data_IF_417107233703
#
_entry.id   IF_417107233703
#
_cell.length_a   1.000
_cell.length_b   1.000
_cell.length_c   1.000
_cell.angle_alpha   90.00
_cell.angle_beta   90.00
_cell.angle_gamma   90.00
#
_symmetry.space_group_name_H-M   'P 1'
#
loop_
_entity.id
_entity.type
_entity.pdbx_description
1 polymer ?
#
# COMPACT_ATOMS: atom_id res chain seq x y z
N UNK A 1 14.44 -0.66 3.69
CA UNK A 1 15.37 -0.41 2.71
C UNK A 1 16.12 -1.70 2.19
N UNK A 2 16.44 -1.71 0.95
CA UNK A 2 16.94 -2.67 0.36
C UNK A 2 18.78 -2.20 0.11
N UNK A 3 19.21 -3.08 -0.07
CA UNK A 3 20.60 -2.67 -0.49
C UNK A 3 20.92 -4.46 -1.55
N UNK A 4 21.40 -3.74 -2.60
CA UNK A 4 22.12 -4.41 -3.93
C UNK A 4 23.62 -3.78 -4.27
N UNK A 5 24.10 -5.00 -4.46
CA UNK A 5 25.72 -4.40 -4.48
C UNK A 5 25.88 -4.77 -6.29
N UNK A 6 25.99 -4.10 -6.94
CA UNK A 6 26.53 -4.09 -8.27
C UNK A 6 27.92 -4.37 -8.45
N UNK A 7 28.52 -5.33 -8.41
CA UNK A 7 30.23 -5.06 -8.50
C UNK A 7 30.99 -4.69 -7.38
N UNK A 8 32.28 -4.84 -7.25
CA UNK A 8 33.29 -4.00 -6.63
C UNK A 8 33.01 -2.49 -6.41
N UNK A 9 32.47 -1.85 -5.12
CA UNK A 9 32.37 -0.70 -5.17
C UNK A 9 31.37 0.36 -5.22
N UNK A 10 30.10 -0.46 -6.02
CA UNK A 10 29.09 0.27 -6.51
C UNK A 10 27.72 -0.50 -5.74
N UNK A 11 27.12 0.32 -4.87
CA UNK A 11 26.02 0.42 -4.19
C UNK A 11 24.72 0.71 -4.04
N UNK A 12 23.42 0.00 -4.97
CA UNK A 12 22.27 0.83 -5.27
C UNK A 12 21.61 1.07 -3.43
N UNK A 13 21.64 1.69 -2.92
CA UNK A 13 20.86 2.25 -1.62
C UNK A 13 19.46 2.11 -2.07
N UNK A 14 17.74 1.82 -2.15
CA UNK A 14 17.10 2.49 -2.18
C UNK A 14 15.77 2.24 -0.91
N UNK A 15 15.06 2.99 -0.83
CA UNK A 15 14.33 2.96 0.35
C UNK A 15 13.08 4.01 0.17
N UNK A 16 11.78 3.48 -0.06
CA UNK A 16 10.31 3.35 0.16
C UNK A 16 9.75 4.50 1.08
N UNK A 17 9.32 6.13 0.73
CA UNK A 17 9.13 7.22 1.35
C UNK A 17 7.34 6.79 1.12
N UNK A 18 6.13 7.78 1.91
CA UNK A 18 5.19 7.55 1.70
C UNK A 18 4.76 7.95 0.03
N UNK A 19 5.51 8.99 -0.49
CA UNK A 19 5.55 10.03 -1.94
C UNK A 19 5.91 9.06 -2.57
N UNK A 20 6.91 7.94 -2.63
CA UNK A 20 8.15 7.78 -4.20
C UNK A 20 9.15 6.68 -3.22
N UNK A 21 9.81 6.31 -4.45
CA UNK A 21 10.97 5.80 -4.34
C UNK A 21 12.12 6.70 -4.31
N UNK A 22 12.68 6.87 -3.40
CA UNK A 22 14.04 7.24 -3.58
C UNK A 22 15.13 6.42 -3.70
N UNK A 23 16.38 6.60 -4.68
CA UNK A 23 17.31 6.24 -5.18
C UNK A 23 18.19 6.70 -4.68
N UNK A 24 19.46 6.01 -4.17
CA UNK A 24 20.64 6.53 -3.82
C UNK A 24 21.94 5.83 -4.08
N UNK A 25 22.65 6.87 -4.83
CA UNK A 25 23.93 6.07 -5.54
C UNK A 25 25.01 6.15 -4.66
N UNK A 26 25.71 4.90 -3.83
CA UNK A 26 26.87 5.16 -3.02
C UNK A 26 28.28 4.34 -3.49
N UNK A 27 28.97 5.45 -3.92
CA UNK A 27 30.37 4.99 -4.35
C UNK A 27 31.18 4.80 -3.00
N UNK A 28 31.73 3.36 -3.52
CA UNK A 28 32.73 2.93 -2.15
C UNK A 28 33.85 2.84 -2.22
N UNK A 29 34.75 3.53 -1.54
CA UNK A 29 36.29 4.07 -2.28
C UNK A 29 36.82 2.41 -1.82
N UNK A 30 37.58 1.60 -2.62
CA UNK A 30 38.11 0.24 -2.35
C UNK A 30 38.55 0.28 -0.89
N UNK A 31 39.52 1.24 -0.52
CA UNK A 31 39.84 1.60 0.90
C UNK A 31 38.82 2.03 2.27
N UNK A 32 38.03 2.15 1.63
CA UNK A 32 36.54 2.50 2.57
C UNK A 32 36.10 1.28 3.77
N UNK A 33 36.24 2.03 5.04
CA UNK A 33 35.42 0.82 6.09
C UNK A 33 34.11 1.34 6.01
N UNK A 34 33.65 2.54 5.61
CA UNK A 34 32.37 3.43 5.61
C UNK A 34 32.27 3.75 4.58
N UNK A 35 30.82 3.39 3.53
CA UNK A 35 30.43 4.04 2.48
C UNK A 35 30.28 5.50 2.79
N UNK A 36 30.81 6.55 1.89
CA UNK A 36 30.28 7.67 1.67
C UNK A 36 28.65 8.24 1.01
N UNK A 37 28.12 8.99 1.32
CA UNK A 37 27.55 8.87 0.07
C UNK A 37 27.85 10.07 -0.63
N UNK A 38 28.31 10.01 -1.93
CA UNK A 38 28.28 11.16 -2.40
C UNK A 38 27.52 11.73 -3.95
N UNK A 39 26.79 10.57 -4.34
CA UNK A 39 25.47 11.15 -5.03
C UNK A 39 24.20 10.96 -4.30
N UNK A 40 23.50 12.00 -4.16
CA UNK A 40 21.73 11.62 -3.76
C UNK A 40 20.93 12.15 -5.04
N UNK A 41 20.29 11.66 -5.20
CA UNK A 41 19.48 11.58 -6.35
C UNK A 41 17.89 11.91 -5.61
N UNK A 42 17.34 13.24 -5.58
CA UNK A 42 16.43 13.58 -5.46
C UNK A 42 15.06 12.46 -5.47
N UNK A 43 13.83 12.48 -4.72
CA UNK A 43 13.10 11.39 -4.70
C UNK A 43 11.89 12.18 -6.22
N UNK A 44 12.19 11.28 -6.97
CA UNK A 44 11.22 11.57 -8.06
C UNK A 44 9.68 10.49 -7.56
N UNK A 45 9.14 11.51 -7.23
CA UNK A 45 7.92 11.84 -6.70
C UNK A 45 6.74 11.37 -7.51
N UNK A 46 6.81 11.04 -8.50
CA UNK A 46 6.06 10.95 -10.00
C UNK A 46 6.66 9.55 -10.23
N UNK A 47 7.63 8.94 -10.12
CA UNK A 47 8.09 7.77 -10.37
C UNK A 47 7.08 6.80 -10.09
N UNK A 48 6.65 5.67 -11.06
CA UNK A 48 5.47 4.77 -10.68
C UNK A 48 6.21 3.60 -10.14
N UNK A 49 5.61 3.17 -8.85
CA UNK A 49 5.82 2.16 -8.26
C UNK A 49 4.82 0.88 -8.09
N UNK A 50 4.96 -0.11 -8.93
CA UNK A 50 3.96 -1.32 -9.03
C UNK A 50 4.79 -2.16 -8.62
N UNK A 51 5.42 -3.24 -7.56
CA UNK A 51 5.56 -4.19 -7.37
C UNK A 51 5.86 -5.38 -8.59
N UNK A 52 6.78 -6.24 -8.10
CA UNK A 52 6.95 -7.02 -9.89
C UNK A 52 5.77 -8.41 -9.73
N UNK A 53 5.01 -8.74 -9.49
CA UNK A 53 4.11 -9.33 -8.89
C UNK A 53 2.66 -8.89 -9.43
N UNK A 54 2.66 -7.58 -8.97
CA UNK A 54 1.64 -6.98 -9.30
C UNK A 54 2.05 -6.16 -10.97
N UNK A 55 3.20 -6.66 -11.32
CA UNK A 55 3.17 -6.06 -13.15
C UNK A 55 2.49 -7.12 -13.51
N UNK A 56 2.13 -8.61 -13.28
CA UNK A 56 1.36 -8.94 -13.81
C UNK A 56 -0.30 -8.61 -14.68
N UNK A 57 -0.42 -8.99 -15.81
CA UNK A 57 -1.83 -9.03 -16.16
C UNK A 57 -2.92 -9.50 -16.13
N UNK A 58 -2.63 -10.98 -14.81
CA UNK A 58 -3.11 -11.85 -14.39
C UNK A 58 -3.40 -11.47 -13.04
N UNK A 59 -2.95 -10.61 -12.45
CA UNK A 59 -3.16 -10.15 -11.05
C UNK A 59 -3.85 -8.98 -11.08
N UNK A 60 -4.67 -8.77 -10.14
CA UNK A 60 -5.60 -7.53 -9.65
C UNK A 60 -5.07 -6.59 -8.85
N UNK A 61 -4.23 -6.00 -9.35
CA UNK A 61 -3.25 -4.67 -8.10
C UNK A 61 -4.63 -3.75 -8.00
N UNK A 62 -4.54 -3.58 -6.36
CA UNK A 62 -5.20 -2.72 -5.78
C UNK A 62 -5.06 -1.51 -5.44
N UNK A 63 -5.25 -0.61 -5.28
CA UNK A 63 -4.92 0.83 -4.76
C UNK A 63 -5.55 1.03 -3.30
N UNK A 64 -5.37 2.45 -2.84
CA UNK A 64 -5.74 2.65 -1.95
C UNK A 64 -6.45 4.07 -1.46
N UNK A 65 -7.77 3.80 -1.04
CA UNK A 65 -8.76 5.22 -1.04
C UNK A 65 -8.50 5.64 -0.01
N UNK A 66 -9.21 6.66 0.60
CA UNK A 66 -9.24 6.99 1.60
C UNK A 66 -10.92 6.90 2.27
N UNK A 67 -11.15 6.34 3.31
CA UNK A 67 -12.37 5.53 3.60
C UNK A 67 -13.22 6.46 4.74
N UNK A 68 -12.43 6.82 5.42
CA UNK A 68 -12.68 7.78 6.63
C UNK A 68 -11.50 9.14 7.00
N UNK A 69 -12.33 10.03 7.75
CA UNK A 69 -11.17 11.00 8.00
C UNK A 69 -11.09 10.65 9.41
N UNK A 70 -11.27 10.13 10.35
CA UNK A 70 -10.69 9.16 11.70
C UNK A 70 -11.85 8.40 12.01
N UNK A 71 -11.14 7.87 13.64
CA UNK A 71 -12.04 7.07 14.43
C UNK A 71 -12.15 7.51 16.05
N UNK A 72 -12.98 7.14 16.62
CA UNK A 72 -12.62 7.66 18.04
C UNK A 72 -12.23 6.06 19.08
N UNK A 73 -11.03 6.51 19.68
CA UNK A 73 -10.57 5.38 20.25
C UNK A 73 -10.89 4.39 21.46
N UNK A 74 -10.35 3.64 22.15
CA UNK A 74 -10.91 3.13 22.83
C UNK A 74 -11.18 3.62 24.38
N UNK A 75 -10.67 4.90 24.61
CA UNK A 75 -10.45 5.89 25.69
C UNK A 75 -11.44 7.43 25.50
N UNK A 76 -11.96 6.72 23.94
CA UNK A 76 -12.59 8.45 23.86
C UNK A 76 -11.97 9.45 23.14
N UNK A 77 -10.76 9.25 22.93
CA UNK A 77 -10.47 10.35 22.19
C UNK A 77 -10.00 9.71 20.64
N UNK A 78 -10.33 11.12 19.62
CA UNK A 78 -10.64 11.10 18.26
C UNK A 78 -9.50 10.58 17.93
N UNK A 79 -8.61 9.97 16.64
CA UNK A 79 -8.03 10.25 15.96
C UNK A 79 -8.88 10.60 15.15
N UNK A 80 -7.62 12.22 14.22
CA UNK A 80 -8.01 12.74 13.00
C UNK A 80 -6.69 12.19 11.80
N UNK A 81 -7.45 11.78 10.69
CA UNK A 81 -6.52 11.25 9.58
C UNK A 81 -5.88 12.36 9.35
N UNK A 82 -4.41 12.25 8.31
CA UNK A 82 -3.73 13.65 7.88
C UNK A 82 -4.46 14.32 7.23
N UNK A 83 -4.17 15.81 7.03
CA UNK A 83 -5.50 16.72 6.17
C UNK A 83 -5.01 16.57 4.83
N UNK A 84 -5.52 17.39 3.60
CA UNK A 84 -5.25 17.42 2.57
C UNK A 84 -5.89 16.60 1.53
N UNK A 85 -6.58 15.16 2.10
CA UNK A 85 -6.94 14.38 1.18
C UNK A 85 -8.42 13.87 1.95
N UNK A 86 -9.17 14.27 1.10
CA UNK A 86 -10.92 13.74 1.17
C UNK A 86 -11.17 12.08 0.76
N UNK A 87 -12.21 12.11 1.80
CA UNK A 87 -13.14 10.48 1.42
C UNK A 87 -13.15 10.34 0.17
N UNK A 88 -12.97 8.88 -0.52
CA UNK A 88 -13.17 9.00 -1.75
C UNK A 88 -11.88 9.07 -2.25
N UNK A 89 -11.09 9.88 -2.41
CA UNK A 89 -9.89 10.24 -2.87
C UNK A 89 -8.54 9.40 -2.62
N UNK A 90 -7.84 9.31 -3.69
CA UNK A 90 -6.83 8.01 -3.23
C UNK A 90 -5.71 8.17 -1.96
N UNK A 91 -5.43 8.00 -1.71
CA UNK A 91 -4.51 8.45 -0.59
C UNK A 91 -2.81 8.62 -1.22
N UNK A 92 -2.30 9.12 -0.64
CA UNK A 92 -0.77 9.52 -1.46
C UNK A 92 0.18 8.35 -1.04
N UNK A 93 0.12 7.47 -0.14
CA UNK A 93 0.97 6.42 0.00
C UNK A 93 0.62 4.96 -1.37
N UNK A 94 -0.50 5.06 -1.50
CA UNK A 94 -0.91 3.78 -2.87
C UNK A 94 -0.02 4.32 -4.12
N UNK A 95 0.72 3.56 -4.42
CA UNK A 95 1.28 2.83 -5.70
C UNK A 95 0.52 3.00 -6.61
N UNK A 96 1.62 3.95 -7.53
CA UNK A 96 1.25 4.24 -8.53
C UNK A 96 1.73 3.59 -10.24
N UNK A 97 0.79 3.52 -11.07
CA UNK A 97 1.14 2.78 -12.24
C UNK A 97 1.99 3.99 -13.36
N UNK A 98 2.16 3.58 -14.62
CA UNK A 98 1.85 2.47 -14.84
C UNK A 98 3.11 1.47 -14.47
N UNK A 99 2.99 0.01 -14.60
CA UNK A 99 4.30 -0.84 -14.76
C UNK A 99 5.86 -0.53 -15.40
N UNK A 100 6.33 -1.26 -15.36
CA UNK A 100 7.91 -1.05 -15.87
C UNK A 100 7.56 -1.46 -17.56
N UNK A 101 6.83 -2.18 -18.00
CA UNK A 101 5.96 -2.82 -19.05
C UNK A 101 5.23 -2.28 -19.53
N UNK A 102 4.33 -1.14 -19.02
CA UNK A 102 3.41 0.32 -19.71
C UNK A 102 2.23 -0.72 -19.73
N UNK A 103 2.07 -1.69 -18.74
CA UNK A 103 0.60 -2.00 -18.18
C UNK A 103 -0.07 -1.41 -16.95
N UNK A 104 -0.96 -0.62 -17.44
CA UNK A 104 -1.54 0.09 -16.57
C UNK A 104 -2.11 -0.54 -14.82
N UNK A 105 -1.45 -0.29 -13.85
CA UNK A 105 -1.71 -0.60 -12.81
C UNK A 105 -1.46 0.61 -11.32
N UNK A 106 -2.62 0.67 -10.78
CA UNK A 106 -3.48 -0.56 -9.83
C UNK A 106 -4.46 -0.57 -10.89
N UNK A 107 -5.25 -1.71 -10.66
CA UNK A 107 -6.48 -2.01 -11.99
C UNK A 107 -7.65 -1.41 -11.42
N UNK A 108 -7.33 -1.54 -9.99
CA UNK A 108 -8.90 -0.82 -9.36
C UNK A 108 -8.47 0.20 -8.01
N UNK A 109 -9.25 1.03 -7.27
CA UNK A 109 -9.15 1.20 -5.63
C UNK A 109 -9.99 0.69 -5.50
N UNK A 110 -9.92 0.42 -3.54
CA UNK A 110 -10.65 0.25 -2.74
C UNK A 110 -10.26 0.31 -1.37
N UNK A 111 -11.15 0.60 -0.17
CA UNK A 111 -10.73 1.66 1.12
C UNK A 111 -10.28 0.61 1.72
N UNK A 112 -8.83 1.57 2.14
CA UNK A 112 -7.40 0.92 2.61
C UNK A 112 -7.21 2.21 3.67
N UNK A 113 -8.04 3.51 3.82
CA UNK A 113 -6.95 4.18 4.74
C UNK A 113 -8.22 4.79 5.85
N UNK A 114 -7.91 4.14 6.60
CA UNK A 114 -8.67 4.09 7.90
C UNK A 114 -9.61 3.31 7.91
N UNK A 115 -9.19 2.19 7.55
CA UNK A 115 -10.04 0.61 7.84
C UNK A 115 -9.81 0.10 9.59
N UNK A 116 -11.39 -0.10 9.46
CA UNK A 116 -11.30 -0.97 10.89
C UNK A 116 -11.42 -2.05 11.01
N UNK A 117 -10.84 -3.11 11.34
CA UNK A 117 -10.38 -4.83 11.13
C UNK A 117 -10.55 -5.48 12.27
N UNK A 118 -10.89 -6.33 12.00
CA UNK A 118 -11.15 -7.67 13.50
C UNK A 118 -9.88 -7.78 13.94
N UNK A 119 -8.94 -7.42 15.40
CA UNK A 119 -7.89 -7.85 16.06
C UNK A 119 -8.13 -9.06 16.62
N UNK A 120 -7.17 -9.40 16.78
CA UNK A 120 -6.91 -10.92 18.02
C UNK A 120 -7.33 -10.45 19.37
N UNK A 121 -7.56 -11.36 20.05
CA UNK A 121 -8.01 -10.83 21.51
C UNK A 121 -6.57 -10.46 22.61
N UNK A 122 -5.38 -11.39 22.20
CA UNK A 122 -4.21 -10.87 22.53
C UNK A 122 -3.96 -9.17 22.41
N UNK A 123 -3.91 -8.80 21.09
CA UNK A 123 -3.49 -7.53 20.94
C UNK A 123 -5.06 -6.21 21.00
N UNK A 124 -5.69 -7.03 21.12
CA UNK A 124 -7.49 -6.09 21.69
C UNK A 124 -7.25 -6.01 23.65
N UNK A 125 -6.39 -6.61 24.28
CA UNK A 125 -6.43 -6.47 25.63
C UNK A 125 -4.76 -6.10 26.29
N UNK A 126 -4.16 -5.47 25.25
CA UNK A 126 -3.13 -4.93 25.31
C UNK A 126 -3.42 -3.42 25.54
N UNK A 127 -3.36 -2.69 27.10
CA UNK A 127 -3.77 -1.54 26.85
C UNK A 127 -2.78 -0.28 26.06
N UNK A 128 -1.58 -0.78 25.79
CA UNK A 128 -0.46 -0.03 24.75
C UNK A 128 -0.87 0.36 23.61
N UNK A 129 -2.51 -0.46 23.17
CA UNK A 129 -3.40 -0.87 21.84
C UNK A 129 -4.09 0.52 21.96
N UNK A 130 -4.06 0.64 23.10
CA UNK A 130 -5.79 1.21 23.29
C UNK A 130 -6.32 2.71 22.41
N UNK A 131 -5.10 3.16 21.89
CA UNK A 131 -5.04 4.20 20.52
C UNK A 131 -5.41 3.64 19.56
N UNK A 132 -5.26 2.65 19.16
CA UNK A 132 -5.45 1.62 17.80
C UNK A 132 -7.23 1.11 17.54
N UNK A 133 -7.26 1.12 18.80
CA UNK A 133 -8.61 0.02 19.03
C UNK A 133 -9.83 0.80 19.27
N UNK A 134 -10.81 0.64 18.42
CA UNK A 134 -11.92 1.73 18.59
C UNK A 134 -12.51 1.53 19.50
N UNK A 135 -13.83 2.29 19.89
CA UNK A 135 -14.61 3.01 20.61
C UNK A 135 -15.36 1.44 21.68
N UNK A 136 -15.53 0.43 20.49
CA UNK A 136 -16.21 -0.50 20.73
C UNK A 136 -15.55 -1.90 21.23
N UNK A 137 -14.28 -1.75 20.83
CA UNK A 137 -13.08 -2.79 21.81
C UNK A 137 -12.83 -3.73 20.94
N UNK A 138 -13.74 -4.03 19.66
CA UNK A 138 -13.46 -5.13 18.69
C UNK A 138 -12.50 -5.46 17.56
N UNK A 139 -12.67 -3.91 17.14
CA UNK A 139 -11.65 -3.78 15.82
C UNK A 139 -10.40 -2.64 16.31
N UNK A 140 -9.59 -3.05 15.58
CA UNK A 140 -8.33 -2.20 15.82
C UNK A 140 -8.10 -1.19 14.12
N UNK A 141 -7.63 -0.03 14.34
CA UNK A 141 -7.52 0.71 13.18
C UNK A 141 -6.00 0.16 12.46
N UNK A 142 -6.55 0.26 11.22
CA UNK A 142 -5.32 -0.27 9.65
C UNK A 142 -5.30 0.84 9.27
N UNK A 143 -4.75 0.75 8.34
CA UNK A 143 -4.31 1.58 6.71
C UNK A 143 -3.16 0.72 5.62
N UNK A 144 -3.66 1.35 4.63
CA UNK A 144 -2.83 0.47 3.50
C UNK A 144 -3.44 0.07 2.23
N UNK A 145 -2.45 -0.53 1.09
CA UNK A 145 -3.27 -1.29 0.29
C UNK A 145 -3.27 -2.67 0.60
N UNK A 146 -2.88 -2.82 2.09
CA UNK A 146 -3.22 -3.98 2.70
C UNK A 146 -4.49 -4.51 3.04
N UNK A 147 -5.39 -3.14 3.90
CA UNK A 147 -6.70 -3.31 3.78
C UNK A 147 -7.29 -2.86 2.32
N UNK A 148 -6.90 -2.69 1.55
CA UNK A 148 -7.77 -2.50 0.24
C UNK A 148 -7.52 -3.46 -0.84
N UNK A 149 -6.59 -4.23 -0.55
CA UNK A 149 -6.90 -5.53 -1.56
C UNK A 149 -7.21 -6.78 -0.79
N UNK A 150 -8.09 -7.00 0.27
CA UNK A 150 -8.96 -8.20 0.96
C UNK A 150 -10.51 -7.33 0.59
N UNK A 151 -11.02 -5.93 0.16
CA UNK A 151 -11.94 -6.03 0.24
C UNK A 151 -12.04 -6.68 -1.63
N UNK A 152 -11.05 -5.70 -2.13
CA UNK A 152 -11.77 -6.86 -3.97
C UNK A 152 -11.51 -8.10 -3.72
N UNK A 153 -10.80 -9.10 -2.77
CA UNK A 153 -10.64 -10.39 -2.61
C UNK A 153 -11.74 -11.05 -2.35
N UNK A 154 -12.70 -10.22 -1.41
CA UNK A 154 -13.92 -10.34 -0.58
C UNK A 154 -15.33 -10.25 -1.95
N UNK A 155 -15.10 -9.75 -2.55
CA UNK A 155 -15.94 -9.42 -3.96
C UNK A 155 -15.51 -10.24 -5.22
N UNK A 156 -14.36 -10.53 -5.29
CA UNK A 156 -14.17 -11.67 -6.02
C UNK A 156 -14.48 -12.93 -5.69
N UNK A 157 -15.01 -13.37 -4.28
CA UNK A 157 -15.33 -14.35 -3.99
C UNK A 157 -17.43 -14.08 -3.91
N UNK A 158 -17.27 -12.84 -3.85
CA UNK A 158 -18.63 -12.87 -4.02
C UNK A 158 -19.17 -13.90 -5.40
N UNK A 159 -18.57 -12.49 -6.31
CA UNK A 159 -18.32 -13.03 -8.19
C UNK A 159 -18.28 -14.18 -8.18
N UNK A 160 -17.33 -14.90 -7.68
CA UNK A 160 -17.01 -16.55 -8.10
C UNK A 160 -18.21 -17.43 -7.54
N UNK A 161 -19.14 -16.80 -6.56
CA UNK A 161 -20.32 -17.84 -5.94
C UNK A 161 -21.51 -17.47 -6.88
N UNK A 162 -21.36 -16.58 -7.27
CA UNK A 162 -22.48 -16.24 -8.42
C UNK A 162 -22.18 -16.91 -9.60
N UNK A 163 -21.16 -16.95 -10.21
CA UNK A 163 -20.59 -17.37 -11.54
C UNK A 163 -18.95 -18.40 -11.50
N UNK A 164 -19.82 -19.34 -10.82
CA UNK A 164 -18.79 -20.34 -11.04
C UNK A 164 -18.06 -20.76 -11.88
N UNK A 165 -18.23 -20.72 -12.71
CA UNK A 165 -17.62 -20.60 -14.21
C UNK A 165 -16.52 -19.48 -14.28
N UNK A 166 -16.89 -18.49 -14.23
CA UNK A 166 -16.03 -17.47 -14.55
C UNK A 166 -14.35 -17.60 -14.41
N UNK A 167 -13.78 -17.13 -15.32
CA UNK A 167 -12.29 -16.93 -15.16
C UNK A 167 -11.64 -15.73 -14.38
N UNK A 168 -10.95 -15.24 -14.83
CA UNK A 168 -10.10 -14.09 -13.75
C UNK A 168 -10.14 -12.82 -14.99
N UNK A 169 -10.15 -13.19 -15.92
CA UNK A 169 -10.31 -11.94 -17.11
C UNK A 169 -11.89 -12.00 -16.80
N UNK A 170 -12.96 -12.48 -16.83
CA UNK A 170 -14.51 -12.43 -16.79
C UNK A 170 -14.25 -11.05 -15.49
N UNK A 171 -14.04 -12.23 -14.58
CA UNK A 171 -13.98 -11.30 -13.25
C UNK A 171 -13.47 -9.91 -13.49
N UNK A 172 -11.83 -9.55 -13.81
CA UNK A 172 -11.38 -8.67 -13.91
C UNK A 172 -11.97 -6.98 -15.18
N UNK A 173 -12.55 -7.99 -16.01
CA UNK A 173 -13.31 -6.51 -16.91
C UNK A 173 -14.79 -6.15 -16.56
N UNK A 174 -15.61 -7.34 -15.59
CA UNK A 174 -16.90 -6.95 -15.40
C UNK A 174 -16.26 -6.08 -13.51
N UNK A 175 -15.45 -6.46 -13.05
CA UNK A 175 -14.80 -5.63 -11.92
C UNK A 175 -14.60 -4.17 -12.43
N UNK A 176 -13.52 -3.84 -13.68
CA UNK A 176 -13.46 -2.76 -13.75
C UNK A 176 -14.15 -1.67 -14.96
N UNK A 177 -15.26 -2.75 -15.52
CA UNK A 177 -16.43 -2.03 -16.22
C UNK A 177 -17.54 -1.66 -14.91
N UNK A 178 -17.64 -1.66 -13.94
CA UNK A 178 -18.87 -1.41 -13.26
C UNK A 178 -18.02 -0.69 -11.97
N UNK A 179 -17.09 0.16 -12.19
CA UNK A 179 -16.12 1.00 -11.26
C UNK A 179 -16.80 2.51 -11.58
N UNK A 180 -17.07 3.52 -10.80
CA UNK A 180 -17.17 5.07 -11.43
C UNK A 180 -15.64 5.40 -11.02
#
# INVERSE_FOLDING_TARGET
FGFETFGSGHYDLWGGTFSGRSNFVIEVPDSASVPEIIHYISPDTLQTIVDSWNCSEKVISVGNLRNRMGHIDLNGNTYNASPGIAVGELYSASSIGPSRTGVQKPDITASGDISLGSGPFSWLNNPANASLIDQGGFHIRNGGTSMASPVVAGIAALYLQKCPGASYQDFKNDLTANTD
#
